data_IF_057493705506
#
_entry.id   IF_057493705506
#
_cell.length_a   1.000
_cell.length_b   1.000
_cell.length_c   1.000
_cell.angle_alpha   90.00
_cell.angle_beta   90.00
_cell.angle_gamma   90.00
#
_symmetry.space_group_name_H-M   'P 1'
#
loop_
_entity.id
_entity.type
_entity.pdbx_description
1 polymer ?
#
# COMPACT_ATOMS: atom_id res chain seq x y z
N UNK A 1 -22.83 25.19 10.43
CA UNK A 1 -22.84 24.28 11.02
C UNK A 1 -22.42 23.46 8.93
N UNK A 2 -21.44 23.54 9.28
CA UNK A 2 -21.14 22.85 7.39
C UNK A 2 -20.33 21.94 7.41
N UNK A 3 -19.44 21.61 8.50
CA UNK A 3 -18.77 20.35 8.36
C UNK A 3 -19.34 19.13 8.12
N UNK A 4 -20.70 19.14 9.19
CA UNK A 4 -21.14 17.29 9.02
C UNK A 4 -21.75 16.88 7.59
N UNK A 5 -21.91 17.65 6.30
CA UNK A 5 -22.12 17.65 4.81
C UNK A 5 -21.20 17.79 3.85
N UNK A 6 -19.87 18.44 4.48
CA UNK A 6 -18.66 18.54 3.67
C UNK A 6 -18.19 17.04 3.00
N UNK A 7 -17.62 16.96 1.89
CA UNK A 7 -16.59 16.20 1.24
C UNK A 7 -15.33 16.55 2.20
N UNK A 8 -14.65 15.89 2.72
CA UNK A 8 -12.98 16.13 3.32
C UNK A 8 -12.58 15.58 2.20
N UNK A 9 -11.16 16.22 1.84
CA UNK A 9 -10.05 16.09 0.86
C UNK A 9 -9.61 14.88 1.48
N UNK A 10 -9.24 13.51 0.28
CA UNK A 10 -8.35 12.47 0.13
C UNK A 10 -7.04 12.58 -0.71
N UNK A 11 -6.46 11.78 -0.13
CA UNK A 11 -4.90 11.84 -0.54
C UNK A 11 -4.52 10.62 -0.98
N UNK A 12 -4.67 10.08 -2.44
CA UNK A 12 -5.13 8.50 -2.59
C UNK A 12 -3.79 8.96 -3.99
N UNK A 13 -2.49 7.70 -3.87
CA UNK A 13 -1.41 8.25 -4.83
C UNK A 13 -1.08 7.13 -5.17
N UNK A 14 -0.41 6.53 -5.62
CA UNK A 14 0.46 5.28 -6.36
C UNK A 14 -0.26 4.02 -6.29
N UNK A 15 -1.20 3.84 -5.97
CA UNK A 15 -2.16 2.26 -5.98
C UNK A 15 -2.23 1.22 -7.26
N UNK A 16 -2.15 -0.25 -6.91
CA UNK A 16 -2.39 -0.55 -8.39
C UNK A 16 -3.86 -1.71 -7.40
N UNK A 17 -4.74 -1.57 -9.11
CA UNK A 17 -5.98 -2.10 -9.26
C UNK A 17 -6.30 -3.21 -9.97
N UNK A 18 -6.04 -4.10 -9.69
CA UNK A 18 -6.60 -5.65 -9.95
C UNK A 18 -7.74 -6.27 -10.12
N UNK A 19 -8.06 -6.75 -11.19
CA UNK A 19 -9.04 -7.61 -11.30
C UNK A 19 -10.69 -6.90 -11.04
N UNK A 20 -10.86 -5.87 -11.93
CA UNK A 20 -11.50 -4.58 -11.66
C UNK A 20 -12.15 -3.77 -10.38
N UNK A 21 -11.07 -4.10 -9.36
CA UNK A 21 -10.85 -3.11 -8.83
C UNK A 21 -11.20 -1.45 -9.02
N UNK A 22 -11.58 -0.46 -8.58
CA UNK A 22 -11.79 0.86 -9.27
C UNK A 22 -10.67 1.55 -8.66
N UNK A 23 -10.16 2.34 -9.46
CA UNK A 23 -9.40 3.87 -8.98
C UNK A 23 -10.31 4.82 -8.26
N UNK A 24 -9.67 5.71 -7.30
CA UNK A 24 -10.17 7.11 -6.89
C UNK A 24 -10.58 7.76 -7.73
N UNK A 25 -11.51 8.59 -8.21
CA UNK A 25 -11.63 9.83 -9.61
C UNK A 25 -10.98 10.54 -9.36
N UNK A 26 -10.61 11.38 -8.45
CA UNK A 26 -9.34 11.81 -8.28
C UNK A 26 -7.68 11.64 -8.67
N UNK A 27 -7.28 10.03 -7.92
CA UNK A 27 -6.28 9.60 -8.28
C UNK A 27 -5.66 9.94 -9.35
N UNK A 28 -4.55 10.75 -9.70
CA UNK A 28 -3.73 10.93 -11.12
C UNK A 28 -2.84 10.12 -11.02
N UNK A 29 -2.29 9.37 -10.48
CA UNK A 29 -0.96 8.45 -10.14
C UNK A 29 -1.67 6.93 -9.90
N UNK A 30 -1.64 6.13 -10.53
CA UNK A 30 -2.23 4.63 -9.90
C UNK A 30 -1.83 3.57 -11.73
N UNK A 31 -1.75 2.16 -11.16
CA UNK A 31 -1.71 1.27 -12.32
C UNK A 31 -2.81 0.61 -12.64
N UNK A 32 -4.19 0.41 -13.50
CA UNK A 32 -4.72 -0.14 -13.52
C UNK A 32 -4.94 -1.63 -14.49
N UNK A 33 -5.34 -2.44 -14.19
CA UNK A 33 -5.06 -4.06 -14.66
C UNK A 33 -6.02 -4.55 -14.52
N UNK A 34 -7.23 -4.51 -14.96
CA UNK A 34 -8.46 -5.43 -14.83
C UNK A 34 -8.78 -6.44 -15.33
N UNK A 35 -7.80 -6.86 -15.93
CA UNK A 35 -7.76 -8.61 -16.62
C UNK A 35 -7.02 -9.35 -16.12
N UNK A 36 -6.08 -8.78 -14.87
CA UNK A 36 -5.16 -9.26 -13.80
C UNK A 36 -5.80 -9.91 -12.75
N UNK A 37 -6.45 -11.33 -12.33
CA UNK A 37 -6.52 -11.25 -11.38
C UNK A 37 -5.50 -11.93 -10.44
N UNK A 38 -5.24 -11.75 -9.28
CA UNK A 38 -4.10 -11.68 -8.76
C UNK A 38 -4.31 -13.54 -7.85
N UNK A 39 -5.73 -13.60 -7.86
CA UNK A 39 -5.61 -15.36 -7.33
C UNK A 39 -5.41 -15.44 -5.88
N UNK A 40 -6.06 -14.61 -5.05
CA UNK A 40 -5.28 -14.11 -3.56
C UNK A 40 -6.18 -15.38 -2.85
N UNK A 41 -4.95 -16.03 -2.04
CA UNK A 41 -5.71 -17.24 -1.51
C UNK A 41 -4.28 -17.42 -0.24
N UNK A 42 -5.23 -17.58 1.28
CA UNK A 42 -4.28 -18.05 2.66
C UNK A 42 -4.86 -19.21 2.61
N UNK A 43 -3.69 -19.79 2.47
CA UNK A 43 -3.43 -21.61 3.00
C UNK A 43 -2.89 -21.79 4.44
N UNK A 44 -3.33 -22.81 5.36
CA UNK A 44 -2.66 -22.94 6.32
C UNK A 44 -2.17 -24.62 6.24
N UNK A 45 -0.97 -24.37 6.81
CA UNK A 45 -0.06 -25.76 6.90
C UNK A 45 0.33 -25.62 8.31
N UNK A 46 -0.36 -26.28 9.07
CA UNK A 46 0.14 -26.99 10.60
C UNK A 46 -0.12 -25.59 11.25
N UNK A 47 0.95 -25.13 11.53
CA UNK A 47 1.16 -23.73 12.74
C UNK A 47 1.39 -22.76 11.63
N UNK A 48 1.40 -23.09 10.29
CA UNK A 48 2.33 -22.11 9.41
C UNK A 48 0.65 -21.45 8.34
N UNK A 49 1.17 -19.94 8.08
CA UNK A 49 0.13 -19.49 7.28
C UNK A 49 0.98 -19.00 5.89
N UNK A 50 0.39 -19.53 4.28
CA UNK A 50 0.97 -19.04 3.41
C UNK A 50 -0.20 -18.04 2.33
N UNK A 51 0.42 -16.99 1.70
CA UNK A 51 -0.55 -16.22 1.16
C UNK A 51 -0.05 -16.35 -0.24
N UNK A 52 -1.01 -17.53 -1.29
CA UNK A 52 -0.94 -17.51 -2.54
C UNK A 52 -1.15 -16.25 -3.32
N UNK A 53 -0.60 -15.96 -4.23
CA UNK A 53 -1.00 -15.02 -5.05
C UNK A 53 -0.34 -15.10 -6.66
N UNK A 54 -0.91 -14.45 -7.73
CA UNK A 54 -0.26 -13.97 -9.09
C UNK A 54 0.12 -12.48 -9.14
N UNK A 55 1.34 -12.13 -9.52
CA UNK A 55 1.78 -10.58 -9.22
C UNK A 55 1.88 -9.78 -11.15
N UNK A 56 1.16 -9.35 -11.43
CA UNK A 56 2.12 -8.12 -12.72
C UNK A 56 3.13 -8.09 -12.11
N UNK A 57 3.83 -7.69 -13.76
CA UNK A 57 4.68 -6.58 -13.69
C UNK A 57 4.64 -5.22 -12.95
N UNK A 58 4.63 -4.97 -11.94
CA UNK A 58 4.36 -3.71 -11.10
C UNK A 58 5.68 -2.71 -10.92
N UNK A 59 6.44 -3.36 -10.91
CA UNK A 59 7.90 -2.47 -10.67
C UNK A 59 7.93 -1.99 -11.83
N UNK A 60 8.14 -0.43 -11.66
CA UNK A 60 9.06 0.27 -12.49
C UNK A 60 7.19 1.19 -12.79
N UNK A 61 6.57 0.68 -12.59
CA UNK A 61 4.87 0.96 -13.96
C UNK A 61 4.28 2.00 -13.19
N UNK A 62 3.64 2.26 -11.61
CA UNK A 62 3.59 3.30 -11.05
C UNK A 62 4.65 4.02 -10.18
N UNK A 63 4.64 5.18 -9.40
CA UNK A 63 5.52 6.48 -8.88
C UNK A 63 4.70 6.02 -7.76
N UNK A 64 5.86 5.66 -6.54
CA UNK A 64 5.43 5.57 -5.61
C UNK A 64 6.80 6.30 -4.29
N UNK A 65 6.39 7.12 -3.30
CA UNK A 65 6.74 7.83 -2.54
C UNK A 65 6.72 6.55 -1.18
N UNK A 66 7.55 6.76 -0.15
CA UNK A 66 7.90 6.02 0.65
C UNK A 66 6.78 7.17 1.91
N UNK A 67 5.92 6.27 2.58
CA UNK A 67 5.28 7.10 3.70
C UNK A 67 5.66 7.51 4.76
N UNK A 68 6.07 8.81 5.27
CA UNK A 68 6.49 9.61 5.58
C UNK A 68 5.33 10.48 6.92
N UNK A 69 5.68 10.38 7.85
CA UNK A 69 4.95 11.96 8.28
C UNK A 69 4.90 13.31 7.66
N UNK A 70 5.70 13.84 6.80
CA UNK A 70 5.58 15.13 6.05
C UNK A 70 4.84 14.58 5.04
N UNK A 71 5.22 13.27 4.15
CA UNK A 71 3.90 12.61 3.16
C UNK A 71 2.93 12.64 3.71
N UNK A 72 2.31 12.09 4.54
CA UNK A 72 0.86 12.12 5.09
C UNK A 72 -0.10 13.25 5.78
N UNK A 73 0.97 14.27 5.59
CA UNK A 73 0.60 15.31 6.31
C UNK A 73 0.15 15.26 7.70
N UNK A 74 -1.38 16.91 8.14
CA UNK A 74 -1.92 16.84 9.01
C UNK A 74 -3.56 16.24 8.73
N UNK A 75 -4.09 15.64 9.63
CA UNK A 75 -5.74 14.96 9.04
C UNK A 75 -6.58 16.28 9.75
N UNK A 76 -7.47 16.56 9.04
CA UNK A 76 -8.14 18.17 9.54
C UNK A 76 -8.82 18.54 11.17
N UNK A 77 -8.96 17.36 11.07
CA UNK A 77 -10.26 17.06 12.85
C UNK A 77 -8.51 16.99 13.97
N UNK A 78 -7.77 16.50 13.95
CA UNK A 78 -7.35 16.67 15.09
C UNK A 78 -5.76 17.36 14.88
N UNK A 79 -5.37 17.91 13.58
CA UNK A 79 -4.63 18.44 12.96
C UNK A 79 -3.01 18.04 13.71
N UNK A 80 -2.87 16.78 14.19
CA UNK A 80 -1.20 16.34 14.49
C UNK A 80 -0.65 15.50 13.29
N UNK A 81 0.33 15.14 13.87
CA UNK A 81 0.94 14.37 12.94
C UNK A 81 0.94 13.12 12.82
N UNK A 82 1.39 12.09 11.76
CA UNK A 82 1.73 11.37 12.18
C UNK A 82 3.29 10.59 12.57
N UNK A 83 3.12 9.95 13.85
CA UNK A 83 4.15 9.89 14.65
C UNK A 83 4.16 8.37 14.93
N UNK A 84 5.49 7.69 15.62
CA UNK A 84 5.58 7.03 16.42
C UNK A 84 5.71 7.09 18.10
N UNK A 85 5.16 6.33 18.73
CA UNK A 85 4.52 6.04 20.15
C UNK A 85 5.79 6.94 21.05
N UNK A 86 7.00 7.04 20.66
CA UNK A 86 7.99 8.22 21.49
C UNK A 86 7.51 9.61 21.20
N UNK A 87 7.14 9.49 19.65
CA UNK A 87 7.11 11.09 19.16
C UNK A 87 7.68 11.84 17.82
N UNK A 88 8.40 10.28 17.85
CA UNK A 88 9.41 10.85 16.48
C UNK A 88 8.83 10.52 15.27
N UNK A 89 9.27 11.09 14.28
CA UNK A 89 8.78 11.28 13.00
C UNK A 89 8.09 10.09 12.03
N UNK A 90 7.31 9.14 11.95
CA UNK A 90 6.91 8.51 11.73
C UNK A 90 7.81 7.87 10.05
N UNK A 91 8.35 7.23 9.65
CA UNK A 91 8.44 6.74 8.52
C UNK A 91 8.81 4.88 8.38
N UNK A 92 7.51 4.82 7.37
CA UNK A 92 7.35 3.25 7.20
C UNK A 92 8.53 2.47 5.90
N UNK A 93 9.28 2.68 6.72
CA UNK A 93 10.44 2.07 5.73
C UNK A 93 10.71 0.61 5.72
N UNK A 94 10.46 -0.13 6.40
CA UNK A 94 9.93 -1.89 6.89
C UNK A 94 8.96 -2.44 6.95
N UNK A 95 8.74 -3.18 5.32
CA UNK A 95 8.21 -4.02 4.90
C UNK A 95 7.47 -5.31 5.63
N UNK A 96 6.34 -5.66 5.66
CA UNK A 96 5.54 -7.07 6.53
C UNK A 96 6.30 -7.90 7.24
N UNK A 97 7.77 -8.35 6.91
CA UNK A 97 8.71 -9.53 6.97
C UNK A 97 10.31 -8.55 7.74
N UNK A 98 10.09 -7.27 7.97
CA UNK A 98 11.48 -7.00 8.70
C UNK A 98 12.01 -5.85 7.34
N UNK A 99 12.13 -6.58 6.15
CA UNK A 99 12.97 -5.95 5.13
C UNK A 99 12.71 -4.49 4.81
N UNK A 100 14.27 -3.74 4.42
CA UNK A 100 13.18 -2.65 4.11
C UNK A 100 13.24 -2.04 2.64
N UNK A 101 12.43 -1.29 2.36
CA UNK A 101 11.63 -1.09 1.18
C UNK A 101 12.83 0.39 0.71
N UNK A 102 13.00 0.43 -0.63
CA UNK A 102 13.69 1.20 -1.37
C UNK A 102 13.06 2.49 -0.95
N UNK A 103 13.82 3.59 -0.70
CA UNK A 103 13.65 4.61 -0.19
C UNK A 103 12.97 5.77 -1.49
N UNK A 104 12.80 5.80 -2.34
CA UNK A 104 12.46 6.46 -3.30
C UNK A 104 11.47 6.29 -4.46
N UNK A 105 11.54 4.84 -4.75
CA UNK A 105 10.20 3.83 -4.99
C UNK A 105 9.79 2.21 -4.86
N UNK A 106 9.31 2.84 -3.63
CA UNK A 106 8.83 1.44 -2.39
C UNK A 106 8.00 0.39 -3.71
N UNK A 107 7.78 -0.97 -3.66
CA UNK A 107 7.02 -1.55 -4.29
C UNK A 107 5.38 -1.14 -3.36
N UNK A 108 4.45 -1.20 -4.15
CA UNK A 108 3.09 -0.71 -3.86
C UNK A 108 2.77 -2.25 -3.02
N UNK A 109 1.96 -1.99 -1.81
CA UNK A 109 1.55 -3.50 -1.17
C UNK A 109 2.57 -3.77 0.39
N UNK A 110 2.06 -4.52 0.64
CA UNK A 110 2.63 -4.69 2.28
C UNK A 110 3.96 -5.42 2.15
N UNK A 111 4.82 -5.96 0.81
CA UNK A 111 5.97 -6.89 0.72
C UNK A 111 6.87 -5.59 0.20
N UNK A 112 8.09 -5.68 -0.20
CA UNK A 112 9.09 -5.13 -0.63
C UNK A 112 10.03 -5.10 -2.06
N UNK A 113 9.29 -6.75 -2.36
CA UNK A 113 10.07 -7.07 -3.44
C UNK A 113 9.10 -8.27 -3.46
N UNK A 114 7.82 -8.56 -3.41
CA UNK A 114 7.16 -9.91 -3.57
C UNK A 114 7.54 -11.02 -4.63
N UNK A 115 7.78 -10.58 -5.62
CA UNK A 115 7.85 -11.16 -7.34
C UNK A 115 6.75 -10.80 -8.20
N UNK A 116 7.16 -11.66 -9.22
CA UNK A 116 6.07 -11.01 -10.07
C UNK A 116 5.85 -12.75 -10.96
N UNK A 117 4.75 -13.19 -11.22
CA UNK A 117 3.95 -14.27 -11.83
C UNK A 117 3.79 -14.89 -10.05
N UNK A 118 3.63 -16.11 -10.35
CA UNK A 118 3.08 -17.36 -9.55
C UNK A 118 3.88 -16.92 -8.09
N UNK A 119 3.64 -16.82 -6.75
CA UNK A 119 4.65 -16.18 -5.81
C UNK A 119 3.82 -16.57 -4.27
N UNK A 120 4.19 -17.39 -3.55
CA UNK A 120 4.08 -18.03 -2.13
C UNK A 120 4.97 -17.18 -1.22
N UNK A 121 4.02 -16.20 -0.07
CA UNK A 121 4.40 -16.34 0.48
C UNK A 121 4.59 -16.99 2.22
N UNK A 122 5.09 -16.98 3.08
CA UNK A 122 5.32 -17.46 4.43
C UNK A 122 4.76 -16.68 4.91
N UNK A 123 3.81 -16.08 6.30
CA UNK A 123 3.15 -15.28 6.94
C UNK A 123 3.28 -15.18 7.98
N UNK A 124 3.37 -16.47 8.58
CA UNK A 124 3.18 -16.84 10.39
C UNK A 124 3.27 -18.46 9.88
#
# INVERSE_FOLDING_TARGET
DTLFTAELPMFVDGNVYLNGSKPFEGEQNFLEQTQTNPMFKCVEEGDNVYLHMTLPPIKGKVKTRLATTESLGKPLVPSLPYENADGAPLKVDTDYFGKKRDRERPTPGPFANPGEGEVVLKLW
#
